data_IF_644328626829
#
_entry.id   IF_644328626829
#
_cell.length_a   1.000
_cell.length_b   1.000
_cell.length_c   1.000
_cell.angle_alpha   90.00
_cell.angle_beta   90.00
_cell.angle_gamma   90.00
#
_symmetry.space_group_name_H-M   'P 1'
#
loop_
_entity.id
_entity.type
_entity.pdbx_description
1 polymer ?
#
# COMPACT_ATOMS: atom_id res chain seq x y z
N UNK A 1 1.98 12.91 0.19
CA UNK A 1 2.12 11.97 0.09
C UNK A 1 1.21 10.95 -0.75
N UNK A 2 1.95 10.33 -1.95
CA UNK A 2 0.80 9.50 -2.69
C UNK A 2 0.52 8.10 -1.86
N UNK A 3 -0.48 7.74 -2.07
CA UNK A 3 -0.54 6.29 -1.50
C UNK A 3 -1.13 5.14 -2.27
N UNK A 4 -0.80 4.26 -2.78
CA UNK A 4 -0.79 3.03 -3.32
C UNK A 4 -0.95 2.00 -2.97
N UNK A 5 -2.11 1.57 -3.17
CA UNK A 5 -3.04 0.09 -2.85
C UNK A 5 -2.51 -1.48 -3.18
N UNK A 6 -1.58 -2.05 -2.67
CA UNK A 6 -1.21 -3.33 -2.49
C UNK A 6 -2.36 -4.09 -2.40
N UNK A 7 -2.64 -4.89 -3.71
CA UNK A 7 -3.85 -5.48 -3.88
C UNK A 7 -3.53 -7.07 -3.13
N UNK A 8 -2.56 -7.26 -2.43
CA UNK A 8 -2.15 -8.43 -1.40
C UNK A 8 -2.39 -8.30 0.27
N UNK A 9 -2.11 -9.29 0.52
CA UNK A 9 -2.07 -9.58 1.79
C UNK A 9 -0.55 -10.37 2.43
N UNK A 10 0.12 -10.23 1.00
CA UNK A 10 1.49 -11.24 1.63
C UNK A 10 2.37 -10.17 2.33
N UNK A 11 2.71 -10.26 3.67
CA UNK A 11 4.08 -9.54 4.08
C UNK A 11 4.81 -9.20 3.73
N UNK A 12 5.50 -9.89 3.32
CA UNK A 12 7.15 -9.96 2.53
C UNK A 12 6.68 -8.78 1.53
N UNK A 13 6.06 -9.39 0.44
CA UNK A 13 5.40 -8.28 -0.63
C UNK A 13 5.05 -7.00 -0.18
N UNK A 14 4.32 -7.30 0.86
CA UNK A 14 4.38 -5.53 1.34
C UNK A 14 5.80 -4.72 1.72
N UNK A 15 6.46 -5.46 2.43
CA UNK A 15 7.66 -4.96 3.15
C UNK A 15 9.05 -4.68 1.70
N UNK A 16 8.93 -5.55 0.84
CA UNK A 16 9.42 -5.08 -0.02
C UNK A 16 9.26 -3.93 -0.97
N UNK A 17 8.04 -3.86 -1.34
CA UNK A 17 7.54 -2.75 -2.15
C UNK A 17 7.27 -1.30 -1.08
N UNK A 18 7.15 -1.27 0.25
CA UNK A 18 7.22 -0.30 0.77
C UNK A 18 8.59 0.24 1.18
N UNK A 19 9.70 -0.74 0.93
CA UNK A 19 11.17 -0.17 1.16
C UNK A 19 11.43 0.24 -0.21
N UNK A 20 11.70 -0.29 -1.22
CA UNK A 20 11.39 0.26 -2.70
C UNK A 20 11.16 1.00 -3.07
N UNK A 21 9.93 1.73 -2.69
CA UNK A 21 9.03 2.96 -3.12
C UNK A 21 9.27 4.37 -2.04
N UNK A 22 10.11 3.71 -0.69
CA UNK A 22 10.31 5.01 -0.16
C UNK A 22 10.88 6.18 0.17
N UNK A 23 11.99 6.13 -1.26
CA UNK A 23 12.69 7.51 -1.35
C UNK A 23 11.63 8.47 -2.45
N UNK A 24 10.67 7.71 -3.27
CA UNK A 24 10.01 8.37 -4.08
C UNK A 24 8.53 9.28 -2.90
N UNK A 25 8.53 9.31 -1.57
CA UNK A 25 7.57 9.81 -0.87
C UNK A 25 6.29 9.31 -1.23
N UNK A 26 6.12 7.74 -1.62
CA UNK A 26 4.67 6.65 -1.64
C UNK A 26 4.73 6.02 -0.80
N UNK A 27 3.57 5.88 -0.06
CA UNK A 27 3.04 5.15 1.09
C UNK A 27 2.31 3.80 0.49
N UNK A 28 2.70 2.42 0.44
CA UNK A 28 2.04 1.37 0.23
C UNK A 28 1.73 0.79 1.20
N UNK A 29 -0.26 0.77 1.05
CA UNK A 29 -0.56 0.34 1.88
C UNK A 29 -1.13 -1.18 1.37
N UNK A 30 -1.64 -1.74 2.04
CA UNK A 30 -2.56 -2.86 2.17
C UNK A 30 -3.63 -2.95 1.68
N UNK A 31 -4.39 -4.04 1.12
CA UNK A 31 -6.09 -3.27 0.67
C UNK A 31 -6.47 -3.55 1.57
N UNK A 32 -6.41 -4.41 2.83
CA UNK A 32 -6.96 -4.94 4.46
C UNK A 32 -6.99 -3.19 4.97
N UNK A 33 -6.07 -2.66 4.58
CA UNK A 33 -6.22 -1.47 5.63
C UNK A 33 -6.62 -0.50 4.98
N UNK A 34 -7.43 -0.41 3.71
CA UNK A 34 -8.15 0.13 3.23
C UNK A 34 -10.05 0.35 3.21
N UNK A 35 -10.41 1.04 4.24
CA UNK A 35 -11.76 0.52 4.79
C UNK A 35 -12.82 0.90 3.37
N UNK A 36 -13.77 -0.13 3.12
CA UNK A 36 -14.68 -0.12 1.77
C UNK A 36 -15.32 1.20 1.72
N UNK A 37 -15.43 2.19 2.33
CA UNK A 37 -16.10 3.41 2.20
C UNK A 37 -15.16 4.69 1.57
N UNK A 38 -15.48 4.13 0.39
CA UNK A 38 -15.72 5.70 -0.66
C UNK A 38 -15.53 4.92 -2.26
N UNK A 39 -16.33 4.38 -2.71
CA UNK A 39 -17.26 4.12 -4.04
C UNK A 39 -18.34 4.03 -4.20
N UNK A 40 -18.53 5.38 -4.44
CA UNK A 40 -19.93 6.08 -4.67
C UNK A 40 -20.39 5.71 -6.12
#
# INVERSE_FOLDING_TARGET
>A
MEQIVLATGNKGKIREFSEAFSHLSIDCVPVKDVDRKSVV
#
